data_IF_791218967014
#
_entry.id   IF_791218967014
#
_cell.length_a   1.000
_cell.length_b   1.000
_cell.length_c   1.000
_cell.angle_alpha   90.00
_cell.angle_beta   90.00
_cell.angle_gamma   90.00
#
_symmetry.space_group_name_H-M   'P 1'
#
loop_
_entity.id
_entity.type
_entity.pdbx_description
1 polymer ?
#
# COMPACT_ATOMS: atom_id res chain seq x y z
N UNK A 1 7.73 10.59 -13.60
CA UNK A 1 6.23 9.60 -13.17
C UNK A 1 6.48 9.83 -12.00
N UNK A 2 5.39 9.58 -10.53
CA UNK A 2 5.52 9.64 -9.26
C UNK A 2 4.67 8.18 -8.78
N UNK A 3 5.20 8.11 -7.82
CA UNK A 3 4.53 7.10 -6.79
C UNK A 3 3.96 7.62 -5.90
N UNK A 4 2.51 7.19 -5.53
CA UNK A 4 1.08 8.02 -4.41
C UNK A 4 1.33 6.75 -3.65
N UNK A 5 1.46 6.76 -2.34
CA UNK A 5 1.51 5.85 -1.25
C UNK A 5 0.28 6.21 -0.11
N UNK A 6 -0.41 5.53 0.25
CA UNK A 6 -1.29 5.56 1.28
C UNK A 6 -1.11 4.10 2.20
N UNK A 7 -0.43 4.42 3.50
CA UNK A 7 -0.43 3.45 4.45
C UNK A 7 -1.40 3.61 5.40
N UNK A 8 -2.56 2.55 5.06
CA UNK A 8 -3.69 3.16 6.02
C UNK A 8 -3.70 1.49 6.72
N UNK A 9 -4.83 1.97 7.84
CA UNK A 9 -5.02 0.67 9.03
C UNK A 9 -5.02 -0.40 8.13
N UNK A 10 -5.76 -0.63 7.10
CA UNK A 10 -6.53 -2.18 6.60
C UNK A 10 -5.61 -2.95 5.58
N UNK A 11 -4.72 -1.89 5.36
CA UNK A 11 -3.56 -2.38 4.25
C UNK A 11 -2.87 -0.60 3.92
N UNK A 12 -1.85 -1.25 2.62
CA UNK A 12 -0.75 0.09 2.59
C UNK A 12 -1.54 -0.18 0.51
N UNK A 13 -1.99 1.06 0.18
CA UNK A 13 -1.97 1.39 -1.63
C UNK A 13 -1.01 2.17 -2.09
N UNK A 14 -0.85 1.77 -3.45
CA UNK A 14 0.07 2.54 -4.29
C UNK A 14 -0.15 2.88 -5.42
N UNK A 15 -0.04 3.62 -5.97
CA UNK A 15 -0.18 4.41 -7.37
C UNK A 15 0.68 4.96 -8.26
N UNK A 16 0.71 4.76 -9.26
CA UNK A 16 2.01 4.77 -10.33
C UNK A 16 1.59 6.27 -10.96
N UNK A 17 1.71 7.40 -11.00
CA UNK A 17 0.97 8.40 -11.64
C UNK A 17 2.23 9.49 -12.78
N UNK A 18 1.57 9.56 -13.66
CA UNK A 18 2.24 10.53 -14.65
C UNK A 18 1.85 11.77 -14.56
N UNK A 19 2.97 12.59 -14.39
CA UNK A 19 3.16 13.83 -13.33
C UNK A 19 2.33 15.11 -14.05
N UNK A 20 2.25 14.82 -15.70
CA UNK A 20 1.51 16.19 -16.85
C UNK A 20 0.58 15.90 -16.86
N UNK A 21 0.38 14.52 -17.21
CA UNK A 21 -1.52 13.64 -17.41
C UNK A 21 -2.62 14.37 -16.07
N UNK A 22 -1.74 13.68 -15.14
CA UNK A 22 -2.07 13.33 -14.05
C UNK A 22 -2.89 11.72 -13.57
N UNK A 23 -2.41 11.16 -15.19
CA UNK A 23 -3.34 9.52 -15.64
C UNK A 23 -2.56 8.48 -14.12
N UNK A 24 -3.36 7.61 -13.69
CA UNK A 24 -2.74 6.45 -13.06
C UNK A 24 -2.22 5.84 -13.99
N UNK A 25 -0.96 5.44 -14.11
CA UNK A 25 -0.51 4.27 -14.96
C UNK A 25 -0.36 2.64 -14.35
N UNK A 26 -0.45 3.03 -12.97
CA UNK A 26 -0.68 1.51 -12.37
C UNK A 26 -1.03 1.39 -11.33
N UNK A 27 -1.45 0.54 -10.87
CA UNK A 27 -1.78 0.52 -8.95
C UNK A 27 -1.91 -0.71 -8.38
N UNK A 28 -1.65 -0.90 -7.22
CA UNK A 28 -1.18 -1.83 -6.05
C UNK A 28 -1.68 -1.79 -4.96
N UNK A 29 -1.98 -2.82 -4.05
CA UNK A 29 -2.28 -3.01 -2.58
C UNK A 29 -2.28 -4.09 -1.95
N UNK A 30 -1.51 -4.10 -0.89
CA UNK A 30 -1.05 -5.23 0.06
C UNK A 30 -2.40 -5.18 1.69
N UNK A 31 -2.68 -6.22 2.15
CA UNK A 31 -3.74 -6.17 3.19
C UNK A 31 -2.83 -6.23 4.10
N UNK A 32 -3.10 -5.28 5.83
CA UNK A 32 -2.18 -5.93 7.10
C UNK A 32 -3.31 -6.21 7.77
N UNK A 33 -2.61 -6.70 8.82
CA UNK A 33 -3.35 -7.65 9.79
C UNK A 33 -3.23 -6.56 11.12
N UNK A 34 -4.18 -7.01 12.17
CA UNK A 34 -4.81 -6.22 13.13
C UNK A 34 -4.72 -6.95 14.35
N UNK A 35 -3.55 -7.18 15.39
CA UNK A 35 -3.47 -7.60 16.54
C UNK A 35 -4.50 -6.85 17.75
N UNK A 36 -5.39 -8.23 17.79
CA UNK A 36 -6.85 -7.48 18.75
C UNK A 36 -6.88 -8.51 19.81
N UNK A 37 -6.81 -7.87 21.41
CA UNK A 37 -7.61 -8.49 22.01
C UNK A 37 -8.61 -8.13 23.21
N UNK A 38 -9.19 -8.92 24.16
CA UNK A 38 -10.12 -9.18 24.57
C UNK A 38 -10.26 -7.40 25.18
N UNK A 39 -9.29 -6.77 25.24
CA UNK A 39 -9.42 -5.52 26.26
C UNK A 39 -9.97 -4.08 25.34
N UNK A 40 -10.35 -4.18 23.64
CA UNK A 40 -10.15 -3.59 22.80
C UNK A 40 -8.65 -2.77 22.16
N UNK A 41 -7.80 -3.64 22.43
CA UNK A 41 -6.04 -3.20 22.20
C UNK A 41 -6.45 -3.47 20.24
N UNK A 42 -6.22 -2.86 19.42
CA UNK A 42 -5.70 -2.78 18.14
C UNK A 42 -4.17 -1.96 17.93
N UNK A 43 -3.57 -3.27 18.07
CA UNK A 43 -1.88 -2.66 16.95
C UNK A 43 -2.16 -3.28 15.36
N UNK A 44 -0.49 -3.49 15.35
CA UNK A 44 0.30 -3.83 14.08
C UNK A 44 1.70 -4.02 14.23
N UNK A 45 2.22 -5.10 13.67
CA UNK A 45 4.03 -5.18 13.69
C UNK A 45 4.05 -3.82 12.56
N UNK A 46 5.06 -3.01 12.52
CA UNK A 46 5.36 -2.28 11.95
C UNK A 46 6.12 -2.92 10.37
N UNK A 47 6.88 -3.60 11.21
CA UNK A 47 7.25 -4.63 9.47
C UNK A 47 6.14 -5.04 8.74
N UNK A 48 4.93 -5.36 9.06
CA UNK A 48 4.12 -6.01 7.72
C UNK A 48 3.78 -4.24 7.01
N UNK A 49 3.76 -3.35 7.16
CA UNK A 49 3.59 -1.53 6.66
C UNK A 49 4.84 -1.92 5.44
N UNK A 50 6.20 -2.29 5.78
CA UNK A 50 7.02 -2.45 5.37
C UNK A 50 7.03 -3.69 3.76
N UNK A 51 6.66 -4.74 4.18
CA UNK A 51 6.13 -6.08 3.15
C UNK A 51 4.85 -5.64 2.61
N UNK A 52 4.12 -4.57 3.17
CA UNK A 52 2.71 -3.99 2.09
C UNK A 52 3.23 -2.96 1.20
N UNK A 53 3.89 -2.60 1.64
CA UNK A 53 4.18 -1.10 0.53
C UNK A 53 5.05 -2.01 -0.58
N UNK A 54 6.02 -2.54 0.25
CA UNK A 54 6.66 -3.34 -1.47
C UNK A 54 6.14 -4.19 -2.02
N UNK A 55 4.93 -5.19 -1.44
CA UNK A 55 4.05 -5.87 -2.52
C UNK A 55 3.64 -4.93 -3.28
N UNK A 56 2.94 -3.75 -2.79
CA UNK A 56 1.71 -3.11 -3.01
C UNK A 56 2.68 -2.32 -4.44
N UNK A 57 3.85 -2.12 -4.24
CA UNK A 57 4.72 -1.22 -4.89
C UNK A 57 5.08 -2.30 -6.40
N UNK A 58 5.76 -3.55 -6.09
CA UNK A 58 5.33 -4.54 -6.92
C UNK A 58 4.50 -4.86 -8.03
N UNK A 59 3.12 -4.73 -7.06
CA UNK A 59 1.70 -5.28 -8.14
C UNK A 59 1.66 -3.85 -9.23
N UNK A 60 1.93 -2.56 -8.65
CA UNK A 60 1.48 -1.05 -9.24
C UNK A 60 2.76 -1.20 -10.49
N UNK A 61 3.83 -1.61 -9.80
CA UNK A 61 5.19 -1.58 -11.51
C UNK A 61 4.63 -2.80 -12.32
N UNK A 62 4.15 -3.83 -11.95
CA UNK A 62 3.93 -4.71 -12.61
C UNK A 62 2.96 -4.73 -13.85
N UNK A 63 1.92 -3.72 -13.59
CA UNK A 63 0.93 -3.19 -14.16
C UNK A 63 1.03 -2.42 -15.69
N UNK A 64 2.11 -1.93 -15.12
CA UNK A 64 2.85 -0.78 -16.43
C UNK A 64 2.92 -1.54 -17.41
N UNK A 65 2.68 -0.76 -18.82
CA UNK A 65 2.74 -1.51 -19.74
C UNK A 65 4.60 -1.48 -20.63
#
# INVERSE_FOLDING_TARGET
MFLGIDCGTQGTKVLVLNAESGKVLGEGSAPHSLISDHNGRREQDVQQWLDALQQATRDALNLLP
#
